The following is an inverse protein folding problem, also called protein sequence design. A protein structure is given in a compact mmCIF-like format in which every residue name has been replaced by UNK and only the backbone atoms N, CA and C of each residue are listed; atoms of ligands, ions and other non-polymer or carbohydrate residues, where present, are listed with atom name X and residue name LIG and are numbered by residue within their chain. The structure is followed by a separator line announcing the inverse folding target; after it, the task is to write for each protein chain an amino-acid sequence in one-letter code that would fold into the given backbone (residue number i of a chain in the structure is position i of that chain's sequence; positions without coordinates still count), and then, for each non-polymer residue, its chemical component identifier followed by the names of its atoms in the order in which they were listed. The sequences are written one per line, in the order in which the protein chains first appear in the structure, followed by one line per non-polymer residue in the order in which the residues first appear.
data_IF_923200969471
#
_entry.id   IF_923200969471
#
_cell.length_a   1.000
_cell.length_b   1.000
_cell.length_c   1.000
_cell.angle_alpha   90.00
_cell.angle_beta   90.00
_cell.angle_gamma   90.00
#
_symmetry.space_group_name_H-M   'P 1'
#
loop_
_entity.id
_entity.type
_entity.pdbx_description
1 polymer ?
#
# COMPACT_ATOMS: atom_id res chain seq x y z
N UNK A 1 39.90 -6.34 8.43
CA UNK A 1 38.81 -7.17 9.12
C UNK A 1 37.66 -7.26 7.65
N UNK A 2 37.44 -8.64 7.02
CA UNK A 2 36.34 -8.68 6.70
C UNK A 2 34.96 -8.39 7.51
N UNK A 3 34.26 -7.26 7.00
CA UNK A 3 33.40 -6.28 7.56
C UNK A 3 32.15 -7.43 6.95
N UNK A 4 31.27 -8.08 8.08
CA UNK A 4 30.28 -8.11 8.03
C UNK A 4 29.16 -8.35 6.90
N UNK A 5 29.00 -6.73 7.19
CA UNK A 5 28.02 -5.92 6.18
C UNK A 5 28.63 -5.88 4.76
N UNK A 6 29.99 -5.94 4.36
CA UNK A 6 30.28 -6.31 3.30
C UNK A 6 29.90 -7.22 2.45
N UNK A 7 30.01 -8.61 3.41
CA UNK A 7 29.63 -9.82 2.98
C UNK A 7 28.18 -10.11 2.64
N UNK A 8 27.76 -9.08 3.74
CA UNK A 8 25.62 -9.80 3.34
C UNK A 8 25.64 -8.33 2.10
N UNK A 9 25.89 -7.42 1.82
CA UNK A 9 25.85 -6.89 0.93
C UNK A 9 26.22 -7.16 -0.54
N UNK A 10 27.46 -7.83 -0.57
CA UNK A 10 27.76 -8.98 -1.92
C UNK A 10 26.60 -9.68 -1.95
N UNK A 11 26.51 -10.67 -1.06
CA UNK A 11 25.57 -11.97 -1.32
C UNK A 11 24.17 -11.41 -1.41
N UNK A 12 23.70 -10.44 -1.09
CA UNK A 12 22.34 -10.16 -1.53
C UNK A 12 21.97 -9.01 -2.93
N UNK A 13 23.42 -8.80 -3.58
CA UNK A 13 23.37 -7.97 -4.75
C UNK A 13 23.68 -8.89 -6.03
N UNK A 14 24.55 -10.23 -5.29
CA UNK A 14 24.49 -11.61 -6.05
C UNK A 14 23.05 -12.44 -6.11
N UNK A 15 22.13 -12.26 -4.61
CA UNK A 15 20.76 -12.84 -5.08
C UNK A 15 20.04 -11.92 -6.33
N UNK A 16 20.27 -10.75 -5.54
CA UNK A 16 19.22 -10.14 -6.28
C UNK A 16 19.09 -9.82 -8.11
N UNK A 17 20.44 -9.99 -8.53
CA UNK A 17 21.26 -10.06 -10.45
C UNK A 17 19.97 -11.67 -10.76
N UNK A 18 20.50 -13.05 -9.74
CA UNK A 18 19.73 -14.14 -10.06
C UNK A 18 18.35 -14.06 -10.02
N UNK A 19 17.48 -13.19 -9.20
CA UNK A 19 16.16 -13.00 -9.00
C UNK A 19 15.84 -12.43 -10.47
N UNK A 20 16.61 -11.29 -11.08
CA UNK A 20 16.49 -10.46 -11.79
C UNK A 20 16.36 -10.88 -13.81
N UNK A 21 17.62 -11.88 -13.52
CA UNK A 21 17.65 -12.98 -14.57
C UNK A 21 16.40 -13.69 -14.78
N UNK A 22 16.40 -14.46 -13.72
CA UNK A 22 15.21 -15.23 -13.73
C UNK A 22 13.48 -14.41 -13.96
N UNK A 23 13.40 -13.27 -13.02
CA UNK A 23 12.23 -12.34 -13.91
C UNK A 23 12.04 -11.76 -15.49
N UNK A 24 13.58 -11.95 -15.99
CA UNK A 24 13.49 -11.70 -17.56
C UNK A 24 13.05 -12.78 -18.06
N UNK A 25 13.87 -13.90 -17.68
CA UNK A 25 13.05 -14.98 -18.31
C UNK A 25 11.39 -15.31 -18.48
N UNK A 26 11.12 -15.29 -17.49
CA UNK A 26 9.70 -15.31 -16.92
C UNK A 26 9.03 -14.41 -18.08
N UNK A 27 9.26 -12.81 -18.17
CA UNK A 27 8.59 -11.85 -18.88
C UNK A 27 8.68 -12.26 -20.03
N UNK A 28 9.68 -12.68 -20.64
CA UNK A 28 10.02 -13.23 -21.94
C UNK A 28 9.16 -14.21 -22.30
N UNK A 29 8.94 -15.40 -21.25
CA UNK A 29 8.24 -16.38 -21.43
C UNK A 29 6.48 -16.33 -21.50
N UNK A 30 6.42 -15.05 -20.15
CA UNK A 30 4.77 -14.63 -20.28
C UNK A 30 4.23 -13.81 -21.15
N UNK A 31 5.20 -12.86 -21.76
CA UNK A 31 4.64 -11.96 -23.13
C UNK A 31 3.93 -10.39 -22.10
N UNK A 32 4.45 -10.90 -20.70
CA UNK A 32 3.70 -9.45 -20.04
C UNK A 32 5.30 -9.37 -18.60
N UNK A 33 5.00 -8.15 -17.84
CA UNK A 33 6.53 -8.17 -17.17
C UNK A 33 5.65 -8.45 -15.65
N UNK A 34 4.41 -9.11 -15.45
CA UNK A 34 3.98 -9.59 -14.18
C UNK A 34 4.59 -10.69 -13.69
N UNK A 35 5.02 -10.79 -12.32
CA UNK A 35 6.00 -11.73 -11.67
C UNK A 35 5.08 -13.12 -11.08
N UNK A 36 5.37 -14.06 -11.78
CA UNK A 36 4.41 -15.50 -11.47
C UNK A 36 5.29 -15.85 -9.91
N UNK A 37 4.53 -17.00 -9.55
CA UNK A 37 4.76 -17.43 -7.91
C UNK A 37 5.86 -18.17 -8.22
N UNK A 38 6.42 -18.62 -9.29
CA UNK A 38 7.95 -19.37 -9.46
C UNK A 38 8.25 -18.99 -10.81
N UNK A 39 9.34 -19.23 -11.46
CA UNK A 39 10.19 -18.61 -12.86
C UNK A 39 9.81 -19.79 -13.86
N UNK A 40 9.04 -20.94 -13.66
CA UNK A 40 8.28 -21.69 -14.81
C UNK A 40 6.84 -21.66 -14.56
N UNK A 41 6.17 -20.77 -13.48
CA UNK A 41 4.78 -21.27 -13.38
C UNK A 41 4.09 -20.21 -14.43
N UNK A 42 2.64 -20.49 -14.78
CA UNK A 42 1.66 -19.36 -15.10
C UNK A 42 1.23 -18.03 -14.57
N UNK A 43 0.84 -17.78 -14.88
CA UNK A 43 0.31 -16.57 -13.87
C UNK A 43 -0.97 -17.29 -13.22
N UNK A 44 -1.29 -16.95 -11.72
CA UNK A 44 -2.59 -17.72 -11.74
C UNK A 44 -2.78 -16.90 -9.79
N UNK A 45 -3.46 -16.87 -8.99
CA UNK A 45 -3.77 -16.13 -7.71
C UNK A 45 -2.38 -16.62 -6.80
N UNK A 46 -1.44 -17.63 -7.21
CA UNK A 46 -0.34 -17.92 -6.16
C UNK A 46 0.64 -16.54 -6.46
N UNK A 47 0.71 -15.81 -7.55
CA UNK A 47 1.23 -14.79 -7.76
C UNK A 47 1.41 -13.78 -6.66
N UNK A 48 0.42 -13.71 -6.14
CA UNK A 48 -0.39 -12.81 -4.68
C UNK A 48 1.22 -12.53 -4.06
N UNK A 49 2.01 -13.94 -3.90
CA UNK A 49 3.32 -13.46 -2.95
C UNK A 49 3.82 -12.54 -3.30
N UNK A 50 4.22 -12.09 -4.91
CA UNK A 50 4.98 -11.22 -5.30
C UNK A 50 5.00 -10.37 -5.09
N UNK A 51 3.85 -9.46 -4.81
CA UNK A 51 3.63 -8.03 -4.33
C UNK A 51 4.37 -7.71 -3.08
N UNK A 52 4.98 -8.59 -2.39
CA UNK A 52 5.34 -8.48 -1.48
C UNK A 52 6.76 -7.66 -1.39
N UNK A 53 7.14 -8.08 -3.11
CA UNK A 53 8.35 -6.90 -3.87
C UNK A 53 8.08 -5.73 -3.31
N UNK A 54 6.51 -5.11 -3.72
CA UNK A 54 6.10 -3.65 -3.81
C UNK A 54 5.68 -3.65 -1.94
N UNK A 55 5.08 -3.96 -1.28
CA UNK A 55 4.76 -4.26 0.05
C UNK A 55 4.42 -5.31 0.95
N UNK A 56 5.32 -5.28 1.53
CA UNK A 56 5.58 -4.56 2.74
C UNK A 56 7.06 -3.69 2.43
N UNK A 57 8.20 -4.85 1.53
CA UNK A 57 9.76 -4.83 1.03
C UNK A 57 9.82 -3.55 0.63
N UNK A 58 9.00 -2.78 -0.18
CA UNK A 58 9.88 -1.66 -1.02
C UNK A 58 10.85 -1.98 -1.71
N UNK A 59 11.06 -3.22 -2.36
CA UNK A 59 12.53 -3.45 -2.92
C UNK A 59 12.37 -2.85 -4.33
N UNK A 60 11.37 -2.43 -4.88
CA UNK A 60 10.94 -1.68 -6.03
C UNK A 60 9.89 -0.59 -6.14
N UNK A 61 10.23 0.21 -7.08
CA UNK A 61 10.01 1.92 -7.11
C UNK A 61 8.65 1.58 -7.14
N UNK A 62 7.41 2.80 -6.59
CA UNK A 62 6.22 2.39 -6.98
C UNK A 62 5.56 2.11 -7.99
N UNK A 63 5.96 2.46 -9.31
CA UNK A 63 5.74 2.55 -10.28
C UNK A 63 5.74 1.27 -11.33
N UNK A 64 7.05 0.72 -10.50
CA UNK A 64 7.55 -0.43 -11.04
C UNK A 64 6.60 -1.35 -12.27
N UNK A 65 7.10 -1.38 -13.47
CA UNK A 65 5.85 -1.96 -14.07
C UNK A 65 5.64 -3.66 -13.97
N UNK A 66 6.34 -4.09 -13.37
CA UNK A 66 6.51 -5.75 -12.53
C UNK A 66 5.16 -5.63 -11.61
N UNK A 67 5.48 -4.85 -10.52
CA UNK A 67 4.02 -4.60 -9.46
C UNK A 67 2.84 -4.17 -10.65
N UNK A 68 2.98 -3.02 -10.97
CA UNK A 68 1.57 -2.59 -11.85
C UNK A 68 1.22 -3.69 -12.48
N UNK A 69 1.81 -4.17 -13.69
CA UNK A 69 1.25 -5.29 -14.08
C UNK A 69 0.82 -6.65 -13.60
N UNK A 70 1.46 -7.28 -12.53
CA UNK A 70 0.73 -8.10 -11.88
C UNK A 70 -0.16 -7.57 -10.83
N UNK A 71 -0.77 -6.78 -10.14
CA UNK A 71 -1.52 -6.05 -9.38
C UNK A 71 -2.41 -5.97 -10.41
N UNK A 72 -2.79 -5.65 -11.49
CA UNK A 72 -3.88 -5.23 -12.57
C UNK A 72 -4.23 -7.28 -12.97
N UNK A 73 -3.30 -7.71 -13.21
CA UNK A 73 -3.76 -9.06 -13.55
C UNK A 73 -4.57 -9.71 -12.34
N UNK A 74 -4.25 -9.70 -11.19
CA UNK A 74 -4.64 -10.29 -9.80
C UNK A 74 -6.11 -9.43 -9.73
N UNK A 75 -6.13 -8.64 -10.10
CA UNK A 75 -7.54 -7.65 -10.27
C UNK A 75 -8.20 -8.06 -11.20
N UNK A 76 -8.09 -8.37 -12.03
CA UNK A 76 -8.55 -8.88 -13.59
C UNK A 76 -9.03 -10.27 -13.50
N UNK A 77 -8.45 -11.18 -12.96
CA UNK A 77 -8.12 -12.78 -12.99
C UNK A 77 -8.76 -13.18 -11.69
N UNK A 78 -8.32 -12.56 -10.80
CA UNK A 78 -7.87 -13.35 -9.46
C UNK A 78 -9.28 -12.68 -8.00
N UNK A 79 -10.20 -11.97 -8.45
CA UNK A 79 -10.68 -10.79 -7.22
C UNK A 79 -12.28 -11.69 -7.81
N UNK A 80 -12.70 -11.76 -6.69
CA UNK A 80 -14.69 -11.88 -6.06
C UNK A 80 -14.92 -11.19 -5.42
N UNK A 81 -15.67 -10.51 -5.21
CA UNK A 81 -16.84 -9.65 -4.77
C UNK A 81 -15.83 -8.19 -3.80
N UNK A 82 -15.04 -7.86 -4.99
CA UNK A 82 -14.36 -6.75 -4.30
C UNK A 82 -12.87 -6.92 -3.65
N UNK A 83 -12.77 -8.39 -3.77
CA UNK A 83 -11.84 -8.64 -2.92
C UNK A 83 -10.60 -9.94 -4.05
N UNK A 84 -9.41 -9.95 -3.49
CA UNK A 84 -8.32 -10.73 -3.60
C UNK A 84 -9.00 -12.37 -3.25
N UNK A 85 -9.43 -13.38 -3.99
CA UNK A 85 -9.72 -14.86 -4.29
C UNK A 85 -8.67 -15.71 -4.60
N UNK A 86 -8.15 -15.91 -3.11
CA UNK A 86 -7.32 -17.66 -3.14
C UNK A 86 -8.17 -18.89 -3.66
N UNK A 87 -8.12 -19.01 -4.61
CA UNK A 87 -8.71 -20.54 -4.93
C UNK A 87 -8.05 -21.60 -4.55
N UNK A 88 -6.85 -21.79 -4.72
CA UNK A 88 -6.38 -23.07 -4.70
C UNK A 88 -6.09 -23.41 -3.08
N UNK A 89 -5.57 -22.86 -2.25
CA UNK A 89 -5.77 -22.93 -0.63
C UNK A 89 -6.90 -22.67 0.25
N UNK A 90 -7.30 -21.69 0.24
CA UNK A 90 -8.48 -20.96 1.06
C UNK A 90 -9.70 -20.74 0.68
N UNK A 91 -9.64 -20.94 -0.30
CA UNK A 91 -10.96 -21.02 -1.33
C UNK A 91 -11.78 -19.84 -0.71
N UNK A 92 -11.29 -18.84 -0.73
CA UNK A 92 -12.26 -17.78 -0.33
C UNK A 92 -11.45 -16.03 -0.25
N UNK A 93 -12.14 -15.11 0.03
CA UNK A 93 -11.42 -14.02 0.06
C UNK A 93 -10.80 -13.08 1.14
N UNK A 94 -9.26 -12.80 0.38
CA UNK A 94 -8.46 -12.75 1.66
C UNK A 94 -8.05 -11.08 1.89
N UNK A 95 -8.77 -10.96 2.81
CA UNK A 95 -8.68 -8.96 3.52
C UNK A 95 -7.59 -8.69 3.41
N UNK A 96 -6.40 -9.41 4.05
CA UNK A 96 -5.07 -8.83 3.93
C UNK A 96 -4.18 -8.72 2.38
N UNK A 97 -4.57 -9.69 1.98
CA UNK A 97 -3.82 -9.87 0.43
C UNK A 97 -4.41 -8.77 -0.14
N UNK A 98 -5.62 -8.61 -0.24
CA UNK A 98 -6.73 -7.52 -0.81
C UNK A 98 -5.84 -6.07 -0.11
N UNK A 99 -5.45 -5.97 0.86
CA UNK A 99 -4.63 -4.67 1.68
C UNK A 99 -3.42 -4.27 0.81
N UNK A 100 -2.48 -5.93 0.65
CA UNK A 100 -1.02 -5.85 0.12
C UNK A 100 -1.24 -5.40 -1.35
N UNK A 101 -2.31 -5.77 -2.04
CA UNK A 101 -2.55 -4.91 -3.50
C UNK A 101 -3.20 -3.45 -3.75
N UNK A 102 -3.70 -2.79 -2.40
CA UNK A 102 -4.22 -1.50 -2.36
C UNK A 102 -3.45 -0.87 -1.99
N UNK A 103 -1.98 -1.13 -0.83
CA UNK A 103 -0.39 -0.64 -0.95
C UNK A 103 0.04 -0.69 -2.30
N UNK A 104 -0.02 -1.43 -2.81
CA UNK A 104 0.99 -1.32 -3.76
C UNK A 104 0.38 0.03 -4.75
N UNK A 105 -1.13 -0.65 -5.13
CA UNK A 105 -2.00 1.21 -5.90
C UNK A 105 -1.27 2.24 -4.82
N UNK A 106 -1.51 2.37 -3.62
CA UNK A 106 -1.52 3.58 -2.78
C UNK A 106 0.36 3.95 -3.00
N UNK A 107 1.23 3.17 -3.17
CA UNK A 107 2.15 3.62 -3.73
C UNK A 107 2.77 4.63 -5.56
N UNK A 108 1.64 3.54 -5.86
CA UNK A 108 1.68 4.43 -7.17
C UNK A 108 0.95 5.29 -7.67
N UNK A 109 -0.06 5.55 -6.42
CA UNK A 109 -0.63 6.83 -6.61
C UNK A 109 -2.28 6.53 -7.22
N UNK A 110 -2.28 5.13 -7.57
CA UNK A 110 -3.22 5.11 -7.99
C UNK A 110 -4.67 4.74 -7.30
N UNK A 111 -5.94 5.99 -7.98
CA UNK A 111 -7.16 5.86 -6.66
C UNK A 111 -7.47 4.72 -6.52
N UNK A 112 -7.65 3.63 -7.19
CA UNK A 112 -8.41 2.25 -7.17
C UNK A 112 -7.68 1.41 -5.52
N UNK A 113 -6.90 1.82 -5.13
CA UNK A 113 -6.60 2.26 -3.70
C UNK A 113 -7.63 1.72 -2.53
N UNK A 114 -8.20 3.13 -3.42
CA UNK A 114 -9.41 3.33 -1.94
C UNK A 114 -10.59 2.33 -2.21
N UNK A 115 -10.44 1.97 -3.48
CA UNK A 115 -12.43 1.01 -3.61
C UNK A 115 -11.74 -0.04 -3.01
N UNK A 116 -10.22 -0.44 -2.94
CA UNK A 116 -9.67 -1.91 -2.02
C UNK A 116 -9.99 -1.78 -0.83
N UNK A 117 -10.00 -0.68 -0.21
CA UNK A 117 -10.06 -0.57 1.08
C UNK A 117 -11.60 -0.40 1.52
N UNK A 118 -12.13 0.40 0.74
CA UNK A 118 -13.87 0.55 1.00
C UNK A 118 -14.52 -1.15 1.25
N UNK A 119 -14.21 -2.01 -0.13
CA UNK A 119 -14.59 -3.32 -0.31
C UNK A 119 -13.60 -4.05 0.73
N UNK A 120 -12.58 -4.00 1.39
CA UNK A 120 -12.29 -4.26 2.92
C UNK A 120 -12.71 -4.33 3.68
N UNK A 121 -13.77 -2.96 4.08
CA UNK A 121 -14.37 -2.57 5.01
C UNK A 121 -16.00 -3.11 5.46
N UNK A 122 -16.32 -2.84 4.33
CA UNK A 122 -17.63 -4.03 3.92
C UNK A 122 -17.68 -5.49 3.69
N UNK A 123 -16.63 -6.15 3.71
CA UNK A 123 -16.38 -7.66 4.10
C UNK A 123 -16.17 -7.69 5.74
N UNK A 124 -15.82 -6.64 6.72
CA UNK A 124 -15.77 -6.78 7.98
C UNK A 124 -17.38 -7.67 8.66
N UNK A 125 -16.81 -8.38 9.60
CA UNK A 125 -17.80 -9.05 10.41
C UNK A 125 -18.18 -7.93 11.22
N UNK A 126 -19.78 -7.77 11.91
CA UNK A 126 -20.07 -7.17 12.59
C UNK A 126 -19.22 -6.90 13.86
N UNK A 127 -18.26 -7.60 14.35
CA UNK A 127 -17.44 -7.23 15.05
C UNK A 127 -16.07 -5.98 14.71
N UNK A 128 -16.23 -6.02 13.57
CA UNK A 128 -15.31 -4.95 12.97
C UNK A 128 -13.83 -5.78 12.62
N UNK A 129 -14.35 -7.00 12.28
CA UNK A 129 -12.65 -7.83 12.01
C UNK A 129 -13.00 -9.05 11.24
N UNK A 130 -11.89 -9.31 10.49
CA UNK A 130 -11.62 -10.66 9.36
C UNK A 130 -11.42 -11.85 9.63
N UNK A 131 -12.27 -12.70 9.24
CA UNK A 131 -11.67 -14.09 9.42
C UNK A 131 -10.22 -13.92 7.99
N UNK A 132 -9.72 -14.89 8.25
CA UNK A 132 -8.62 -15.52 6.87
C UNK A 132 -9.12 -15.29 5.91
N UNK A 133 -9.88 -16.46 5.48
CA UNK A 133 -10.28 -16.50 4.03
C UNK A 133 -12.14 -16.50 4.35
N UNK A 134 -12.92 -15.30 3.38
CA UNK A 134 -14.25 -15.02 3.57
C UNK A 134 -14.80 -15.64 2.43
N UNK A 135 -15.65 -16.66 2.79
CA UNK A 135 -16.49 -17.19 1.78
C UNK A 135 -17.70 -16.49 0.60
N UNK A 136 -17.80 -16.73 -0.22
CA UNK A 136 -18.19 -15.29 -1.02
C UNK A 136 -19.35 -14.95 -1.22
N UNK A 137 -20.13 -16.12 -0.88
CA UNK A 137 -21.54 -16.15 -0.91
C UNK A 137 -21.77 -15.90 0.82
N UNK A 138 -21.67 -16.38 1.55
CA UNK A 138 -21.97 -16.07 3.01
C UNK A 138 -21.57 -14.92 3.46
N UNK A 139 -20.21 -14.49 3.32
CA UNK A 139 -19.53 -13.30 4.24
C UNK A 139 -18.91 -13.87 5.24
N UNK A 140 -18.97 -15.18 5.77
CA UNK A 140 -18.62 -15.40 7.28
C UNK A 140 -16.78 -16.39 6.42
N UNK A 141 -16.71 -16.08 7.68
CA UNK A 141 -15.09 -17.54 7.51
C UNK A 141 -15.68 -19.11 6.49
N UNK A 142 -14.57 -19.17 5.88
CA UNK A 142 -14.13 -20.48 5.66
C UNK A 142 -13.28 -21.41 5.50
N UNK A 143 -12.03 -20.60 5.73
CA UNK A 143 -11.08 -21.79 6.02
C UNK A 143 -10.29 -20.10 6.87
N UNK A 144 -9.26 -21.11 7.88
CA UNK A 144 -8.46 -20.51 8.35
C UNK A 144 -8.92 -19.73 10.12
N UNK A 145 -8.01 -18.63 10.34
CA UNK A 145 -8.49 -17.86 11.55
C UNK A 145 -9.67 -17.18 11.45
N UNK A 146 -10.63 -17.69 12.50
CA UNK A 146 -12.05 -16.75 12.57
C UNK A 146 -11.81 -15.30 12.92
N UNK A 147 -10.99 -14.78 13.32
CA UNK A 147 -10.22 -13.51 13.75
C UNK A 147 -8.96 -13.38 13.17
N UNK A 148 -8.80 -13.16 12.13
CA UNK A 148 -7.28 -13.47 11.41
C UNK A 148 -6.55 -12.28 12.02
N UNK A 149 -5.18 -11.76 12.65
CA UNK A 149 -4.60 -10.94 13.15
C UNK A 149 -4.27 -9.94 12.29
N UNK A 150 -3.15 -11.06 11.07
CA UNK A 150 -2.82 -10.03 10.05
C UNK A 150 -3.44 -9.08 9.33
N UNK A 151 -4.74 -9.22 8.83
CA UNK A 151 -5.90 -8.93 8.76
C UNK A 151 -6.53 -7.70 9.26
N UNK A 152 -6.11 -7.74 10.57
CA UNK A 152 -6.26 -6.67 11.47
C UNK A 152 -5.31 -5.37 11.27
N UNK A 153 -4.03 -6.18 11.37
CA UNK A 153 -2.66 -5.49 11.33
C UNK A 153 -2.71 -4.71 10.17
N UNK A 154 -3.43 -5.09 8.91
CA UNK A 154 -2.93 -4.23 7.31
C UNK A 154 -4.11 -3.89 7.52
N UNK A 155 -5.31 -3.77 8.34
CA UNK A 155 -5.71 -2.45 8.42
C UNK A 155 -5.69 -1.43 9.25
N UNK A 156 -4.93 -1.52 10.05
CA UNK A 156 -4.09 -0.40 10.80
C UNK A 156 -3.12 0.29 9.85
N UNK A 157 -2.81 -0.90 9.04
CA UNK A 157 -1.27 -0.06 8.27
C UNK A 157 -1.68 0.45 7.32
N UNK A 158 -2.96 0.11 6.66
CA UNK A 158 -3.44 1.12 5.63
C UNK A 158 -4.11 2.39 6.39
N UNK A 159 -4.43 1.93 7.25
CA UNK A 159 -5.29 3.79 7.39
C UNK A 159 -4.05 4.62 7.95
N UNK A 160 -3.08 3.96 8.59
CA UNK A 160 -1.82 4.73 9.04
C UNK A 160 -1.15 5.44 7.35
N UNK A 161 -1.06 4.58 6.51
CA UNK A 161 -0.25 4.97 5.31
C UNK A 161 -1.09 5.50 4.31
N UNK A 162 -2.40 5.72 4.66
CA UNK A 162 -3.53 6.76 4.01
C UNK A 162 -3.08 8.07 3.92
N UNK A 163 -2.67 8.40 5.65
CA UNK A 163 -2.07 10.14 5.99
C UNK A 163 -0.58 10.02 6.17
N UNK A 164 -0.20 8.84 6.08
CA UNK A 164 1.46 9.32 6.67
C UNK A 164 1.97 7.91 6.51
N UNK A 165 2.99 7.94 5.50
CA UNK A 165 3.86 6.92 4.85
C UNK A 165 5.36 7.28 5.14
N UNK A 166 6.63 6.61 5.08
CA UNK A 166 7.52 6.52 4.42
C UNK A 166 7.37 5.74 2.77
N UNK A 167 8.78 6.69 2.36
CA UNK A 167 8.99 6.18 0.89
C UNK A 167 10.46 6.69 0.47
N UNK A 168 11.32 6.07 0.26
CA UNK A 168 12.65 5.76 0.03
C UNK A 168 13.48 6.60 1.38
N UNK A 169 13.42 7.88 1.28
CA UNK A 169 14.14 8.48 1.90
C UNK A 169 13.15 9.66 1.89
N UNK A 170 12.14 10.04 1.79
CA UNK A 170 11.62 10.91 2.11
C UNK A 170 9.97 10.40 2.96
N UNK A 171 9.38 11.28 3.45
CA UNK A 171 7.75 11.42 4.24
C UNK A 171 6.73 11.86 3.02
N UNK A 172 5.45 10.99 2.90
CA UNK A 172 4.56 11.21 2.36
C UNK A 172 3.20 10.99 3.05
N UNK A 173 2.64 12.43 2.61
CA UNK A 173 1.45 12.43 3.48
C UNK A 173 -0.40 12.88 2.51
N UNK A 174 -0.54 11.77 3.23
CA UNK A 174 -2.41 11.43 3.17
C UNK A 174 -2.47 11.61 1.16
N UNK A 175 -1.59 10.19 1.18
CA UNK A 175 -1.46 9.46 -0.62
C UNK A 175 -2.91 8.50 -0.63
N UNK A 176 -3.62 8.56 0.36
CA UNK A 176 -4.63 7.55 0.62
C UNK A 176 -6.25 7.95 0.77
N UNK A 177 -6.16 9.25 0.87
CA UNK A 177 -7.41 9.90 1.52
C UNK A 177 -8.96 9.54 0.22
N UNK A 178 -9.96 9.61 1.07
CA UNK A 178 -10.59 9.60 0.44
C UNK A 178 -10.81 10.84 -0.37
N UNK A 179 -11.24 11.14 -1.77
CA UNK A 179 -11.16 12.57 -2.23
C UNK A 179 -12.41 13.35 -1.71
N UNK A 180 -13.52 12.88 -1.64
CA UNK A 180 -14.87 13.05 -0.49
C UNK A 180 -14.44 13.66 0.18
N UNK A 181 -13.67 13.45 1.66
CA UNK A 181 -13.20 14.03 3.11
C UNK A 181 -12.49 15.32 2.31
N UNK A 182 -11.61 15.40 1.62
CA UNK A 182 -10.69 16.82 1.81
C UNK A 182 -11.96 17.80 0.89
N UNK A 183 -12.35 17.30 -0.22
CA UNK A 183 -13.66 18.47 -0.75
C UNK A 183 -14.58 18.93 0.25
N UNK A 184 -15.30 17.73 1.14
CA UNK A 184 -16.40 18.19 1.72
C UNK A 184 -16.26 19.24 3.11
N UNK A 185 -17.23 20.02 3.12
CA UNK A 185 -18.11 21.11 3.33
C UNK A 185 -18.81 20.83 4.90
N UNK A 186 -19.61 19.65 4.65
CA UNK A 186 -20.24 19.14 5.68
C UNK A 186 -20.04 19.25 7.20
N UNK A 187 -18.81 19.32 7.47
CA UNK A 187 -18.00 19.81 8.90
C UNK A 187 -17.00 20.50 8.89
N UNK A 188 -17.37 21.61 9.23
CA UNK A 188 -16.38 22.77 9.77
C UNK A 188 -15.18 22.10 10.90
N UNK A 189 -14.99 20.85 10.85
CA UNK A 189 -13.82 20.58 11.97
C UNK A 189 -12.89 19.94 11.10
N UNK A 190 -11.59 20.38 11.91
CA UNK A 190 -10.58 19.52 10.09
C UNK A 190 -10.07 18.00 10.87
N UNK A 191 -9.84 17.46 10.16
CA UNK A 191 -9.08 15.87 9.75
C UNK A 191 -8.12 15.91 10.85
N UNK A 192 -7.61 15.08 11.80
CA UNK A 192 -6.67 15.00 12.43
C UNK A 192 -6.14 13.91 13.19
N UNK A 193 -5.05 13.48 12.49
CA UNK A 193 -4.23 12.31 12.26
C UNK A 193 -2.36 12.73 13.57
N UNK A 194 -2.37 11.23 13.81
CA UNK A 194 -1.23 11.33 14.91
C UNK A 194 -1.23 11.67 16.36
N UNK A 195 -0.30 11.61 17.32
CA UNK A 195 1.09 11.41 16.98
C UNK A 195 1.31 10.02 16.05
N UNK A 196 1.54 10.33 15.23
CA UNK A 196 2.78 8.82 14.04
C UNK A 196 3.87 8.63 14.04
N UNK A 197 4.69 7.70 14.76
CA UNK A 197 5.68 7.28 14.83
C UNK A 197 6.17 6.94 13.29
N UNK A 198 7.56 7.34 12.80
CA UNK A 198 8.39 7.69 11.40
C UNK A 198 10.08 7.48 11.38
N UNK A 199 10.54 6.47 10.75
CA UNK A 199 11.53 6.70 11.18
C UNK A 199 12.77 7.78 11.20
N UNK A 200 11.49 9.24 10.75
CA UNK A 200 12.55 10.53 11.01
C UNK A 200 11.92 10.87 12.23
N UNK A 201 11.12 10.70 13.15
CA UNK A 201 10.27 10.92 14.14
C UNK A 201 8.92 11.61 14.26
N UNK A 202 8.18 11.57 15.08
CA UNK A 202 6.60 11.37 15.28
C UNK A 202 6.12 12.46 14.67
N UNK A 203 5.03 12.00 13.80
CA UNK A 203 4.11 13.43 12.66
C UNK A 203 2.96 13.64 13.05
N UNK A 204 2.20 14.87 13.41
CA UNK A 204 0.67 15.11 13.67
C UNK A 204 0.67 15.52 12.27
N UNK A 205 -0.54 15.43 12.00
CA UNK A 205 -1.31 16.51 10.68
C UNK A 205 -2.61 16.83 10.70
N UNK A 206 -2.87 17.85 10.83
CA UNK A 206 -4.08 18.75 10.92
C UNK A 206 -4.59 19.33 9.09
N UNK A 207 -5.64 19.04 8.96
CA UNK A 207 -6.23 18.79 7.40
C UNK A 207 -7.45 19.74 7.66
N UNK A 208 -7.55 20.77 6.90
CA UNK A 208 -8.52 21.78 6.61
C UNK A 208 -9.47 21.35 5.30
N UNK A 209 -10.25 20.24 5.22
CA UNK A 209 -11.23 20.37 3.78
C UNK A 209 -11.77 21.87 3.75
N UNK A 210 -11.38 21.59 2.39
CA UNK A 210 -12.29 22.92 1.42
C UNK A 210 -12.29 22.68 -0.16
N UNK A 211 -12.59 23.66 -0.58
CA UNK A 211 -12.50 24.40 -2.01
C UNK A 211 -10.72 23.93 -2.98
N UNK A 212 -10.12 24.54 -1.57
CA UNK A 212 -8.60 24.52 -1.30
C UNK A 212 -8.29 23.99 -0.42
N UNK A 213 -8.12 22.54 -0.06
CA UNK A 213 -7.83 21.88 1.52
C UNK A 213 -6.34 22.40 1.49
N UNK A 214 -6.02 22.42 2.99
CA UNK A 214 -4.73 22.66 3.45
C UNK A 214 -4.32 22.54 4.64
N UNK A 215 -3.35 21.20 4.18
CA UNK A 215 -2.61 20.29 4.99
C UNK A 215 -1.50 21.28 6.67
N UNK A 216 -1.86 20.65 7.07
CA UNK A 216 -0.79 21.30 7.97
C UNK A 216 -0.19 20.24 8.86
N UNK A 217 1.23 20.46 9.61
CA UNK A 217 1.69 19.11 10.17
C UNK A 217 2.84 19.89 11.40
N UNK A 218 3.12 19.19 12.48
CA UNK A 218 3.91 18.93 13.53
C UNK A 218 3.97 18.12 13.40
N UNK A 219 6.16 18.06 13.78
CA UNK A 219 6.79 17.01 13.69
C UNK A 219 7.89 17.23 15.37
N UNK A 220 8.32 16.05 15.62
CA UNK A 220 9.41 16.09 16.38
C UNK A 220 10.49 15.13 15.90
N UNK A 221 11.42 15.39 15.01
CA UNK A 221 12.06 14.62 14.08
C UNK A 221 13.39 14.07 14.82
N UNK A 222 14.08 12.78 14.57
CA UNK A 222 15.39 12.38 15.60
C UNK A 222 16.19 13.64 14.75
N UNK A 223 16.27 14.10 13.57
CA UNK A 223 17.50 14.71 12.95
C UNK A 223 16.86 15.70 12.18
N UNK A 224 17.70 15.83 11.05
CA UNK A 224 17.16 16.79 10.10
C UNK A 224 15.64 16.38 9.32
N UNK A 225 15.35 17.86 9.11
CA UNK A 225 13.74 17.12 8.31
C UNK A 225 13.75 16.27 7.34
N UNK A 226 13.25 15.37 6.82
CA UNK A 226 13.18 14.45 5.42
C UNK A 226 12.30 15.50 4.61
N UNK A 227 12.70 15.25 3.08
CA UNK A 227 11.62 15.95 2.25
C UNK A 227 10.47 15.05 2.41
N UNK A 228 9.82 16.12 2.20
CA UNK A 228 7.70 16.38 2.38
C UNK A 228 7.36 15.93 1.29
N UNK A 229 6.47 15.10 0.92
CA UNK A 229 5.50 15.14 -0.69
C UNK A 229 4.33 14.82 0.31
N UNK A 230 3.15 15.54 -0.51
CA UNK A 230 1.72 15.95 -0.42
C UNK A 230 1.54 14.84 -1.80
N UNK A 231 0.53 14.48 -1.75
CA UNK A 231 0.06 13.21 -2.87
C UNK A 231 -1.72 13.00 -2.39
N UNK A 232 -2.17 14.15 -2.35
CA UNK A 232 -3.60 13.54 -2.38
C UNK A 232 -4.44 13.46 -3.76
N UNK A 233 -4.65 11.95 -3.57
CA UNK A 233 -5.57 11.84 -4.83
C UNK A 233 -6.69 12.98 -5.39
N UNK A 234 -6.20 13.10 -6.61
CA UNK A 234 -7.36 14.22 -7.01
C UNK A 234 -6.85 15.66 -6.97
N UNK A 235 -5.76 15.80 -6.61
CA UNK A 235 -4.74 16.80 -6.54
C UNK A 235 -3.38 16.76 -6.89
N UNK A 236 -3.01 18.32 -7.03
CA UNK A 236 -1.58 17.94 -8.17
C UNK A 236 -0.49 17.97 -6.88
N UNK A 237 0.60 17.09 -6.53
CA UNK A 237 2.14 16.72 -5.56
C UNK A 237 2.05 18.00 -5.47
N UNK A 238 2.41 18.34 -3.82
CA UNK A 238 3.20 19.25 -3.47
C UNK A 238 4.59 18.69 -2.81
N UNK A 239 5.62 19.27 -3.38
CA UNK A 239 7.06 19.10 -2.39
C UNK A 239 7.20 20.08 -1.87
N UNK A 240 7.46 19.71 -0.52
CA UNK A 240 7.95 20.45 0.72
C UNK A 240 9.99 20.87 0.58
N UNK A 241 9.88 22.50 0.25
CA UNK A 241 11.30 21.85 0.19
C UNK A 241 11.91 23.05 1.25
N UNK A 242 10.70 23.80 1.71
CA UNK A 242 11.58 24.72 2.78
C UNK A 242 10.82 24.44 4.37
N UNK A 243 10.95 25.36 5.21
CA UNK A 243 10.54 25.04 6.18
C UNK A 243 9.35 25.20 6.81
N UNK A 244 8.41 25.53 5.85
CA UNK A 244 6.98 25.48 5.74
C UNK A 244 6.58 24.00 6.71
N UNK A 245 5.07 24.10 7.37
CA UNK A 245 4.50 23.46 8.37
C UNK A 245 3.08 23.41 7.60
N UNK A 246 3.39 23.76 6.24
CA UNK A 246 1.47 24.08 5.68
C UNK A 246 1.83 24.29 4.36
N UNK A 247 0.27 23.67 3.42
CA UNK A 247 0.44 23.75 2.19
C UNK A 247 -0.77 23.50 1.93
N UNK A 248 -1.10 24.58 1.07
CA UNK A 248 -2.57 24.30 0.24
C UNK A 248 -2.55 23.40 -0.93
N UNK A 249 -3.81 22.83 -1.21
CA UNK A 249 -3.54 21.63 -2.31
C UNK A 249 -4.32 22.20 -3.14
N UNK A 250 -3.86 22.37 -4.72
CA UNK A 250 -4.81 22.65 -5.93
C UNK A 250 -4.92 21.41 -6.73
N UNK A 251 -6.84 21.31 -6.61
CA UNK A 251 -7.08 20.08 -7.48
C UNK A 251 -6.10 20.00 -9.08
N UNK A 252 -6.21 19.04 -9.72
CA UNK A 252 -5.90 18.08 -11.05
C UNK A 252 -6.25 19.30 -11.89
#
# INVERSE_FOLDING_TARGET
MDDNAHRFNTAASDFQSTIDQSLQDAQDRLGRPAMPASPNRRLDAGAVGSIAAGYPLQLYPPEDPRLVDLAEYLMEKCFVSGGFFQDMIHSGINAYLTLHIAQVLLRAGDARCIDLMRSVAELASPTGQWPEAIHPHSLGGCMGDGQHAWAAAEWVAMQRNCFVREEQDALVLISGLPPEWLKGTDSDQPIRFGPAPTRFGLVTLEIQPGSTPTVSWAADWHGKPPPIAIKAIGFRPVLITDESQSAELSPK
#
